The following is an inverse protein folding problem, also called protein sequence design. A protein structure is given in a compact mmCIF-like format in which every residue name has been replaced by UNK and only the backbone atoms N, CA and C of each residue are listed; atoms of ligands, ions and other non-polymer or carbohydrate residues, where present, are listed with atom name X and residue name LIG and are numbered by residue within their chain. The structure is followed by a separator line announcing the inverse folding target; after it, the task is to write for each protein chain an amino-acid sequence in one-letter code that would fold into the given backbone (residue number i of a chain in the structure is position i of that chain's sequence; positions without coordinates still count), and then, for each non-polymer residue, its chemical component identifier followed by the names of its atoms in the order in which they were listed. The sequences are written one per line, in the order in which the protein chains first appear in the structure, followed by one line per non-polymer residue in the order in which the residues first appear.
data_IF_506859273249
#
_entry.id   IF_506859273249
#
_cell.length_a   1.000
_cell.length_b   1.000
_cell.length_c   1.000
_cell.angle_alpha   90.00
_cell.angle_beta   90.00
_cell.angle_gamma   90.00
#
_symmetry.space_group_name_H-M   'P 1'
#
loop_
_entity.id
_entity.type
_entity.pdbx_description
1 polymer ?
#
# COMPACT_ATOMS: atom_id res chain seq x y z
N UNK A 1 4.66 10.81 -19.24
CA UNK A 1 5.02 9.25 -18.97
C UNK A 1 5.61 8.83 -17.78
N UNK A 2 6.20 9.68 -16.74
CA UNK A 2 6.43 9.55 -15.21
C UNK A 2 5.14 9.40 -14.31
N UNK A 3 3.99 9.89 -14.55
CA UNK A 3 2.73 9.53 -13.62
C UNK A 3 2.16 8.09 -14.55
N UNK A 4 2.42 7.71 -15.54
CA UNK A 4 2.18 6.59 -16.18
C UNK A 4 2.47 5.58 -14.95
N UNK A 5 3.70 5.87 -14.90
CA UNK A 5 4.65 4.61 -14.05
C UNK A 5 4.09 5.24 -12.67
N UNK A 6 4.49 5.93 -11.94
CA UNK A 6 3.49 6.10 -10.43
C UNK A 6 2.38 5.37 -10.69
N UNK A 7 1.06 5.59 -11.38
CA UNK A 7 0.03 4.90 -11.61
C UNK A 7 -0.05 3.35 -11.71
N UNK A 8 1.05 2.85 -12.17
CA UNK A 8 1.14 1.53 -12.81
C UNK A 8 1.83 0.96 -11.57
N UNK A 9 2.87 1.31 -10.83
CA UNK A 9 2.99 1.40 -9.05
C UNK A 9 2.39 1.13 -7.99
N UNK A 10 1.43 2.11 -8.04
CA UNK A 10 0.95 2.65 -6.74
C UNK A 10 -0.18 1.25 -7.70
N UNK A 11 -1.13 0.85 -8.83
CA UNK A 11 -1.38 -0.21 -8.62
C UNK A 11 -1.12 -1.43 -8.41
N UNK A 12 0.08 -1.99 -8.39
CA UNK A 12 0.53 -3.16 -8.19
C UNK A 12 0.66 -3.16 -6.55
N UNK A 13 1.03 -1.92 -5.88
CA UNK A 13 1.07 -2.44 -4.30
C UNK A 13 -0.13 -1.88 -3.56
N UNK A 14 -1.20 -1.49 -4.23
CA UNK A 14 -2.45 -2.04 -3.85
C UNK A 14 -3.30 -2.88 -4.08
N UNK A 15 -3.54 -3.58 -4.75
CA UNK A 15 -3.22 -4.94 -4.94
C UNK A 15 -2.90 -6.04 -4.22
N UNK A 16 -1.36 -6.23 -4.06
CA UNK A 16 -0.58 -6.42 -3.13
C UNK A 16 -1.29 -6.49 -1.88
N UNK A 17 -1.69 -5.05 -1.47
CA UNK A 17 -1.81 -4.83 0.13
C UNK A 17 -3.41 -5.03 0.66
N UNK A 18 -4.19 -5.10 -0.80
CA UNK A 18 -5.34 -5.73 -0.49
C UNK A 18 -5.65 -7.32 -0.17
N UNK A 19 -4.45 -7.94 -1.31
CA UNK A 19 -4.27 -9.33 -1.06
C UNK A 19 -4.07 -9.86 -0.10
N UNK A 20 -3.26 -8.97 1.43
CA UNK A 20 -2.46 -8.90 2.00
C UNK A 20 -3.55 -8.81 3.36
N UNK A 21 -3.82 -7.90 3.35
CA UNK A 21 -5.20 -7.75 4.17
C UNK A 21 -6.68 -8.39 4.39
N UNK A 22 -7.12 -8.87 3.05
CA UNK A 22 -8.17 -9.64 2.42
C UNK A 22 -7.87 -11.50 3.23
N UNK A 23 -6.65 -11.53 3.36
CA UNK A 23 -6.04 -13.15 4.17
C UNK A 23 -5.47 -12.87 5.29
N UNK A 24 -6.00 -11.47 6.27
CA UNK A 24 -5.71 -11.41 7.40
C UNK A 24 -4.45 -11.29 7.55
N UNK A 25 -3.32 -11.28 6.80
CA UNK A 25 -1.79 -11.43 7.11
C UNK A 25 -1.12 -9.83 7.03
N UNK A 26 -1.56 -9.66 8.34
CA UNK A 26 -0.74 -8.14 8.93
C UNK A 26 0.68 -7.50 8.77
N UNK A 27 1.14 -8.77 9.09
CA UNK A 27 2.46 -8.88 8.98
C UNK A 27 3.10 -8.17 7.36
N UNK A 28 2.20 -8.92 6.36
CA UNK A 28 2.39 -8.94 5.22
C UNK A 28 2.05 -7.88 4.36
N UNK A 29 0.84 -7.47 5.21
CA UNK A 29 0.29 -5.86 4.54
C UNK A 29 1.34 -4.99 5.02
N UNK A 30 2.20 -4.63 6.06
CA UNK A 30 2.98 -3.95 6.73
C UNK A 30 4.13 -3.98 5.44
N UNK A 31 5.14 -5.41 5.20
CA UNK A 31 5.92 -5.26 4.56
C UNK A 31 5.91 -4.45 3.34
N UNK A 32 4.86 -4.76 2.26
CA UNK A 32 4.53 -4.54 1.45
C UNK A 32 4.34 -3.02 1.25
N UNK A 33 3.77 -2.08 1.93
CA UNK A 33 3.84 -0.56 2.83
C UNK A 33 4.96 -0.17 2.93
N UNK A 34 6.21 -1.01 3.49
CA UNK A 34 7.17 -0.36 3.55
C UNK A 34 8.12 -0.57 2.09
N UNK A 35 7.63 -1.45 1.15
CA UNK A 35 8.81 -1.68 0.22
C UNK A 35 7.86 -0.68 -0.70
N UNK A 36 6.89 -0.10 -0.81
CA UNK A 36 6.12 1.06 -1.69
C UNK A 36 6.65 1.93 -1.41
N UNK A 37 7.50 2.39 -0.07
CA UNK A 37 8.26 3.84 0.39
C UNK A 37 9.25 3.66 -0.82
N UNK A 38 9.64 2.90 -1.20
CA UNK A 38 11.11 3.14 -2.04
C UNK A 38 10.83 3.34 -3.21
N UNK A 39 9.42 3.62 -3.90
CA UNK A 39 8.64 3.70 -5.02
C UNK A 39 7.97 4.42 -5.39
N UNK A 40 7.20 5.16 -4.45
CA UNK A 40 5.92 5.56 -4.32
C UNK A 40 6.29 7.12 -4.01
N UNK A 41 5.46 7.75 -4.44
CA UNK A 41 5.30 9.25 -3.95
C UNK A 41 4.59 9.30 -1.98
N UNK A 42 4.60 10.59 -1.53
CA UNK A 42 4.22 10.18 -0.14
C UNK A 42 2.22 10.45 -0.79
N UNK A 43 1.90 11.44 -1.72
CA UNK A 43 0.37 11.16 -2.12
C UNK A 43 -0.08 9.35 -1.58
N UNK A 44 0.59 8.80 -3.01
CA UNK A 44 0.32 7.36 -3.49
C UNK A 44 0.54 6.53 -1.82
N UNK A 45 1.62 7.03 -1.16
CA UNK A 45 1.50 6.53 0.34
C UNK A 45 0.48 6.28 1.36
N UNK A 46 0.08 8.07 0.93
CA UNK A 46 -1.38 8.44 1.90
C UNK A 46 -2.59 7.47 1.50
N UNK A 47 -2.48 7.89 -0.13
CA UNK A 47 -3.82 6.67 -0.51
C UNK A 47 -3.89 5.09 0.07
N UNK A 48 -2.45 4.73 0.04
CA UNK A 48 -2.61 3.17 0.46
C UNK A 48 -3.01 3.06 2.15
N UNK A 49 -2.14 3.89 2.95
CA UNK A 49 -2.51 3.93 4.46
C UNK A 49 -3.88 3.93 5.07
N UNK A 50 -4.25 5.20 4.80
CA UNK A 50 -6.19 5.51 4.31
C UNK A 50 -6.58 4.28 3.95
N UNK A 51 -6.86 3.97 3.13
CA UNK A 51 -7.43 2.41 2.54
C UNK A 51 -7.02 1.61 3.45
N UNK A 52 -5.91 1.03 4.08
CA UNK A 52 -5.79 0.01 4.58
C UNK A 52 -6.50 -0.16 5.89
N UNK A 53 -6.79 1.94 6.45
CA UNK A 53 -7.17 1.89 7.96
C UNK A 53 -8.66 1.78 7.59
N UNK A 54 -9.07 2.51 6.64
CA UNK A 54 -10.31 2.77 6.83
C UNK A 54 -11.62 1.40 6.24
N UNK A 55 -11.06 0.40 5.10
CA UNK A 55 -11.46 -0.83 4.54
C UNK A 55 -11.20 -1.50 5.45
N UNK A 56 -10.21 -1.79 6.14
CA UNK A 56 -9.64 -2.98 6.89
C UNK A 56 -8.96 -2.68 8.52
N UNK A 57 -9.17 -1.02 8.57
CA UNK A 57 -9.04 -0.91 10.53
C UNK A 57 -7.77 -1.57 10.84
N UNK A 58 -6.46 -1.36 9.70
CA UNK A 58 -5.10 -2.01 9.88
C UNK A 58 -3.87 -0.64 9.51
N UNK A 59 -3.22 -0.52 10.37
CA UNK A 59 -2.51 0.59 10.48
C UNK A 59 -1.01 0.10 10.00
N UNK A 60 -0.95 0.25 8.68
CA UNK A 60 0.54 -0.54 8.29
C UNK A 60 1.48 0.74 8.19
N UNK A 61 1.23 1.99 8.53
CA UNK A 61 2.73 3.05 8.43
C UNK A 61 3.21 2.40 10.15
N UNK A 62 2.91 2.20 10.99
CA UNK A 62 3.71 1.89 11.72
C UNK A 62 4.46 0.34 11.57
N UNK A 63 5.29 -0.18 10.84
CA UNK A 63 6.63 -1.12 11.05
C UNK A 63 7.03 -0.85 12.12
#
# INVERSE_FOLDING_TARGET
MQQCLENAARNAFENKLVCALETGNRAEARRVYAEAQDYLTQESLSYLSQMASADYGVDVSYA
#
